data_IF_334414403164
#
_entry.id   IF_334414403164
#
_cell.length_a   1.000
_cell.length_b   1.000
_cell.length_c   1.000
_cell.angle_alpha   90.00
_cell.angle_beta   90.00
_cell.angle_gamma   90.00
#
_symmetry.space_group_name_H-M   'P 1'
#
loop_
_entity.id
_entity.type
_entity.pdbx_description
1 polymer ?
#
# COMPACT_ATOMS: atom_id res chain seq x y z
N UNK A 1 -2.30 -20.26 -14.62
CA UNK A 1 -1.41 -19.61 -13.78
C UNK A 1 -1.26 -20.77 -12.00
N UNK A 2 -0.31 -21.35 -11.56
CA UNK A 2 -0.21 -22.23 -10.38
C UNK A 2 -0.76 -21.42 -8.98
N UNK A 3 -1.53 -21.61 -8.40
CA UNK A 3 -1.88 -21.14 -6.79
C UNK A 3 -0.54 -22.02 -5.64
N UNK A 4 -0.63 -20.71 -5.60
CA UNK A 4 0.44 -21.18 -3.73
C UNK A 4 -0.35 -22.16 -3.48
N UNK A 5 0.07 -22.80 -2.28
CA UNK A 5 -0.96 -23.67 -1.61
C UNK A 5 -1.27 -23.02 -0.34
N UNK A 6 -2.54 -22.94 -0.39
CA UNK A 6 -3.68 -22.59 0.19
C UNK A 6 -3.24 -21.80 1.93
N UNK A 7 -2.26 -23.21 2.27
CA UNK A 7 -1.73 -22.91 3.47
C UNK A 7 -0.71 -21.34 3.78
N UNK A 8 0.32 -21.46 2.54
CA UNK A 8 1.54 -20.32 2.00
C UNK A 8 0.20 -19.16 2.38
N UNK A 9 -0.93 -19.60 1.26
CA UNK A 9 -1.61 -18.02 0.98
C UNK A 9 -2.13 -17.46 2.44
N UNK A 10 -2.89 -18.62 3.52
CA UNK A 10 -3.18 -18.15 4.65
C UNK A 10 -1.86 -17.20 5.78
N UNK A 11 -0.73 -18.29 5.46
CA UNK A 11 0.59 -17.60 5.98
C UNK A 11 0.43 -15.44 5.59
N UNK A 12 0.25 -15.59 4.40
CA UNK A 12 0.75 -14.15 4.03
C UNK A 12 -0.27 -13.71 4.21
N UNK A 13 -1.59 -13.80 4.35
CA UNK A 13 -2.61 -13.19 4.22
C UNK A 13 -3.00 -12.95 6.09
N UNK A 14 -2.43 -13.09 7.09
CA UNK A 14 -2.36 -13.09 8.62
C UNK A 14 -1.07 -11.90 8.60
N UNK A 15 0.10 -11.85 7.75
CA UNK A 15 1.17 -11.41 7.61
C UNK A 15 0.51 -9.93 7.57
N UNK A 16 -0.12 -9.83 5.99
CA UNK A 16 -0.58 -8.84 5.72
C UNK A 16 -1.86 -7.92 6.40
N UNK A 17 -2.75 -8.87 7.06
CA UNK A 17 -3.18 -8.01 7.72
C UNK A 17 -2.65 -7.75 9.33
N UNK A 18 -1.64 -8.10 10.00
CA UNK A 18 -0.43 -7.85 10.94
C UNK A 18 0.03 -6.45 10.50
N UNK A 19 -0.31 -5.93 9.37
CA UNK A 19 0.45 -4.57 8.37
C UNK A 19 1.92 -5.18 8.28
N UNK A 20 2.62 -6.05 8.28
CA UNK A 20 3.63 -6.49 8.08
C UNK A 20 4.64 -6.17 6.64
N UNK A 21 5.37 -5.52 6.34
CA UNK A 21 6.11 -4.76 5.15
C UNK A 21 6.04 -6.59 4.11
N UNK A 22 5.84 -6.06 2.67
CA UNK A 22 6.22 -7.17 1.80
C UNK A 22 7.64 -7.74 1.37
N UNK A 23 8.69 -7.35 1.99
CA UNK A 23 9.90 -7.70 1.99
C UNK A 23 10.04 -8.65 3.61
N UNK A 24 9.25 -8.25 4.37
CA UNK A 24 9.51 -9.08 5.48
C UNK A 24 8.70 -10.65 5.34
N UNK A 25 7.58 -10.34 4.59
CA UNK A 25 7.00 -11.63 3.88
C UNK A 25 7.56 -12.35 3.08
N UNK A 26 8.15 -11.95 2.22
CA UNK A 26 9.32 -12.30 1.46
C UNK A 26 10.18 -13.07 2.26
N UNK A 27 10.88 -12.24 2.57
CA UNK A 27 12.12 -12.57 3.28
C UNK A 27 11.60 -14.16 4.44
N UNK A 28 10.67 -13.98 5.35
CA UNK A 28 9.95 -15.10 6.03
C UNK A 28 9.31 -16.43 5.19
N UNK A 29 8.51 -16.61 4.01
CA UNK A 29 7.57 -17.47 3.20
C UNK A 29 8.68 -17.73 1.83
N UNK A 30 9.61 -17.26 1.60
CA UNK A 30 10.30 -17.38 -0.03
C UNK A 30 9.47 -17.13 -1.20
N UNK A 31 8.39 -16.22 -0.75
CA UNK A 31 7.54 -15.97 -2.15
C UNK A 31 8.09 -14.53 -2.61
N UNK A 32 8.00 -14.45 -4.12
CA UNK A 32 7.89 -13.21 -4.85
C UNK A 32 7.02 -12.16 -4.21
N UNK A 33 7.49 -11.14 -4.15
CA UNK A 33 6.95 -9.81 -3.71
C UNK A 33 5.87 -9.74 -5.13
N UNK A 34 5.57 -9.63 -6.33
CA UNK A 34 5.04 -10.08 -7.13
C UNK A 34 3.55 -11.17 -6.47
N UNK A 35 3.98 -12.40 -6.22
CA UNK A 35 3.21 -12.99 -5.40
C UNK A 35 1.85 -12.96 -4.60
N UNK A 36 2.99 -12.19 -2.99
CA UNK A 36 2.29 -11.30 -1.99
C UNK A 36 1.17 -10.34 -2.60
N UNK A 37 1.92 -9.74 -3.22
CA UNK A 37 1.15 -8.76 -3.67
C UNK A 37 0.11 -8.81 -4.72
N UNK A 38 -0.15 -10.26 -5.42
CA UNK A 38 -1.22 -10.70 -5.90
C UNK A 38 -1.99 -11.14 -4.91
N UNK A 39 -1.56 -11.59 -4.26
CA UNK A 39 -2.77 -12.12 -2.88
C UNK A 39 -3.28 -11.08 -1.95
N UNK A 40 -2.50 -10.36 -1.85
CA UNK A 40 -3.11 -8.59 -1.33
C UNK A 40 -4.01 -7.96 -2.20
N UNK A 41 -4.03 -8.31 -3.22
CA UNK A 41 -4.92 -7.27 -4.53
C UNK A 41 -6.26 -8.38 -4.28
N UNK A 42 -6.28 -9.58 -4.54
CA UNK A 42 -7.22 -10.74 -4.98
C UNK A 42 -8.04 -10.93 -3.07
N UNK A 43 -7.32 -10.21 -2.35
CA UNK A 43 -8.20 -10.55 -0.54
C UNK A 43 -8.80 -8.93 -0.98
N UNK A 44 -8.36 -8.12 -1.13
CA UNK A 44 -8.87 -6.66 -1.22
C UNK A 44 -7.78 -5.73 -0.12
N UNK A 45 -7.12 -6.30 0.55
CA UNK A 45 -6.04 -5.81 1.08
C UNK A 45 -4.80 -4.93 0.19
N UNK A 46 -5.43 -3.71 0.08
CA UNK A 46 -4.73 -2.72 -1.22
C UNK A 46 -3.72 -1.86 0.14
N UNK A 47 -2.77 -1.80 -0.21
CA UNK A 47 -1.91 -0.64 0.80
C UNK A 47 -1.87 0.96 0.30
N UNK A 48 -2.81 1.38 -0.55
CA UNK A 48 -2.67 2.53 -1.10
C UNK A 48 -3.12 3.62 0.14
N UNK A 49 -3.35 3.36 1.46
CA UNK A 49 -3.79 4.07 2.34
C UNK A 49 -2.46 4.81 3.19
N UNK A 50 -1.34 3.83 3.01
CA UNK A 50 -0.19 4.60 3.80
C UNK A 50 0.56 5.10 2.97
N UNK A 51 0.51 5.50 1.79
CA UNK A 51 1.12 6.53 1.03
C UNK A 51 0.34 7.52 1.22
N UNK A 52 -0.60 7.66 1.25
CA UNK A 52 -1.67 8.84 1.42
C UNK A 52 -1.13 9.58 2.93
N UNK A 53 -1.22 8.62 3.75
CA UNK A 53 -0.38 9.17 5.46
C UNK A 53 0.68 9.44 5.25
N UNK A 54 1.63 8.65 4.30
CA UNK A 54 2.89 8.96 4.53
C UNK A 54 3.28 10.69 3.45
N UNK A 55 2.64 10.79 2.60
CA UNK A 55 2.44 11.93 1.99
C UNK A 55 2.23 13.12 3.49
N UNK A 56 1.19 13.26 4.46
CA UNK A 56 1.35 14.11 5.22
C UNK A 56 2.69 14.32 6.43
N UNK A 57 3.55 13.05 6.41
CA UNK A 57 4.38 13.27 6.97
C UNK A 57 5.89 13.67 6.66
N UNK A 58 5.98 15.01 6.75
CA UNK A 58 6.96 15.42 6.32
C UNK A 58 7.12 16.94 5.48
N UNK A 59 5.48 17.16 5.28
CA UNK A 59 5.18 18.56 4.74
C UNK A 59 5.01 19.41 5.91
N UNK A 60 5.95 20.20 5.65
CA UNK A 60 4.89 21.55 6.89
C UNK A 60 3.94 22.03 6.67
N UNK A 61 2.71 22.11 7.27
CA UNK A 61 1.44 23.02 7.31
C UNK A 61 0.93 23.84 6.10
N UNK A 62 2.18 24.59 6.46
CA UNK A 62 1.90 26.06 5.53
C UNK A 62 1.89 25.36 3.87
N UNK A 63 2.94 24.50 3.42
CA UNK A 63 3.25 24.30 2.34
C UNK A 63 1.69 23.72 1.66
N UNK A 64 1.53 22.56 2.47
CA UNK A 64 0.06 22.13 2.33
C UNK A 64 -1.33 23.14 1.55
N UNK A 65 -1.43 24.15 2.22
CA UNK A 65 -2.11 25.29 2.33
C UNK A 65 -2.07 25.94 1.25
N UNK A 66 -1.10 26.16 0.43
CA UNK A 66 -0.27 26.74 -0.58
C UNK A 66 -0.80 26.17 -1.85
N UNK A 67 -0.08 24.49 -1.98
CA UNK A 67 -0.61 23.50 -2.58
C UNK A 67 -1.89 23.52 -2.75
N UNK A 68 -2.88 23.27 -1.81
CA UNK A 68 -4.57 23.19 -2.18
C UNK A 68 -4.90 24.37 -2.69
N UNK A 69 -4.24 25.84 -2.48
CA UNK A 69 -5.13 27.29 -3.21
C UNK A 69 -4.67 26.83 -4.24
N UNK A 70 -3.41 26.90 -4.74
CA UNK A 70 -3.26 26.45 -5.99
C UNK A 70 -3.91 25.52 -6.95
N UNK A 71 -4.56 24.47 -6.46
CA UNK A 71 -5.14 23.13 -6.83
C UNK A 71 -6.38 23.44 -6.98
N UNK A 72 -7.25 24.03 -6.23
CA UNK A 72 -8.72 25.14 -6.37
C UNK A 72 -8.41 25.71 -7.15
N UNK A 73 -7.38 26.95 -7.54
CA UNK A 73 -7.66 27.76 -8.34
C UNK A 73 -7.09 27.28 -10.21
N UNK A 74 -6.65 26.14 -9.85
CA UNK A 74 -6.64 25.42 -11.39
C UNK A 74 -8.07 24.88 -11.55
N UNK A 75 -8.66 23.89 -10.30
CA UNK A 75 -9.87 23.66 -10.88
C UNK A 75 -11.11 24.56 -11.16
N UNK A 76 -10.94 25.80 -10.93
CA UNK A 76 -11.66 27.06 -11.19
C UNK A 76 -11.37 27.64 -12.40
N UNK A 77 -10.06 27.22 -13.08
CA UNK A 77 -10.08 27.63 -14.30
C UNK A 77 -9.83 26.84 -15.83
N UNK A 78 -10.36 25.71 -15.29
CA UNK A 78 -10.73 24.40 -16.00
C UNK A 78 -12.57 24.54 -16.47
#
# INVERSE_FOLDING_TARGET
MRKIPEEMERMILEMLQRGEMYKTIVDRTGVSETTVGRVARENGICRLKRNAEKCKEGYPPALLDEWDRVRLEILRKG
#
